data_IF_547140055615
#
_entry.id   IF_547140055615
#
_cell.length_a   1.000
_cell.length_b   1.000
_cell.length_c   1.000
_cell.angle_alpha   90.00
_cell.angle_beta   90.00
_cell.angle_gamma   90.00
#
_symmetry.space_group_name_H-M   'P 1'
#
loop_
_entity.id
_entity.type
_entity.pdbx_description
1 polymer ?
#
# COMPACT_ATOMS: atom_id res chain seq x y z
N UNK A 1 -10.30 -2.66 13.87
CA UNK A 1 -9.10 -1.25 14.35
C UNK A 1 -9.73 0.03 14.34
N UNK A 2 -9.54 0.60 15.75
CA UNK A 2 -10.38 1.56 16.23
C UNK A 2 -10.86 3.03 14.92
N UNK A 3 -11.11 3.83 15.12
CA UNK A 3 -11.21 5.01 14.56
C UNK A 3 -10.25 6.21 14.63
N UNK A 4 -8.95 6.60 14.03
CA UNK A 4 -7.82 7.50 14.85
C UNK A 4 -8.51 8.73 14.13
N UNK A 5 -8.22 10.43 14.87
CA UNK A 5 -8.16 11.24 14.02
C UNK A 5 -7.24 11.87 13.75
N UNK A 6 -7.21 12.14 12.52
CA UNK A 6 -5.56 12.83 12.19
C UNK A 6 -5.74 14.00 12.36
N UNK A 7 -4.85 14.67 12.29
CA UNK A 7 -4.15 16.34 12.83
C UNK A 7 -3.53 16.57 11.36
N UNK A 8 -4.49 17.22 10.33
CA UNK A 8 -4.06 17.33 9.28
C UNK A 8 -3.63 18.94 8.99
N UNK A 9 -3.28 19.24 10.12
CA UNK A 9 -1.94 20.44 10.06
C UNK A 9 -0.97 20.45 10.28
N UNK A 10 -0.44 19.62 11.15
CA UNK A 10 0.76 18.72 11.48
C UNK A 10 1.09 17.60 10.17
N UNK A 11 0.70 17.00 9.09
CA UNK A 11 0.60 16.43 8.73
C UNK A 11 1.81 16.24 7.55
N UNK A 12 2.88 15.96 7.98
CA UNK A 12 4.03 16.05 6.81
C UNK A 12 4.77 17.36 7.04
N UNK A 13 6.31 17.78 6.79
CA UNK A 13 7.00 18.98 7.29
C UNK A 13 6.40 20.17 6.02
N UNK A 14 5.53 19.80 4.46
CA UNK A 14 5.34 20.68 3.45
C UNK A 14 4.43 21.65 4.27
N UNK A 15 4.56 22.45 4.40
CA UNK A 15 3.18 23.76 4.51
C UNK A 15 2.16 23.54 3.08
N UNK A 16 1.47 23.23 3.02
CA UNK A 16 0.92 23.21 2.13
C UNK A 16 -0.80 23.42 1.92
N UNK A 17 -1.54 23.34 1.55
CA UNK A 17 -2.81 23.20 1.42
C UNK A 17 -3.86 21.68 2.08
N UNK A 18 -4.39 21.58 2.97
CA UNK A 18 -4.97 20.24 3.73
C UNK A 18 -5.72 19.68 2.55
N UNK A 19 -6.24 20.29 1.64
CA UNK A 19 -6.70 19.24 0.59
C UNK A 19 -5.90 18.82 -0.66
N UNK A 20 -4.80 18.68 -0.50
CA UNK A 20 -3.78 18.77 -1.65
C UNK A 20 -2.87 17.53 -0.79
N UNK A 21 -2.94 17.50 0.69
CA UNK A 21 -2.20 16.52 1.10
C UNK A 21 -3.38 15.41 1.32
N UNK A 22 -4.61 15.49 1.63
CA UNK A 22 -5.46 14.70 1.05
C UNK A 22 -5.22 13.79 -0.33
N UNK A 23 -5.00 14.95 -1.20
CA UNK A 23 -4.55 13.93 -2.95
C UNK A 23 -3.72 13.21 -3.08
N UNK A 24 -2.48 13.93 -2.42
CA UNK A 24 -1.39 13.39 -2.08
C UNK A 24 -1.47 11.85 -1.34
N UNK A 25 -2.17 11.43 -0.42
CA UNK A 25 -2.45 10.55 0.48
C UNK A 25 -3.52 9.51 -0.54
N UNK A 26 -4.48 9.79 -1.02
CA UNK A 26 -5.36 8.92 -1.66
C UNK A 26 -4.47 8.86 -3.22
N UNK A 27 -3.53 9.22 -3.97
CA UNK A 27 -2.82 8.58 -5.23
C UNK A 27 -1.60 7.53 -4.44
N UNK A 28 -0.91 8.51 -3.23
CA UNK A 28 -0.28 7.18 -2.23
C UNK A 28 -0.39 6.05 -2.03
N UNK A 29 -2.08 6.08 -1.31
CA UNK A 29 -2.33 4.39 -1.08
C UNK A 29 -2.43 3.95 -2.72
N UNK A 30 -3.30 4.41 -3.63
CA UNK A 30 -3.32 3.87 -5.00
C UNK A 30 -2.32 3.49 -5.50
N UNK A 31 -0.43 3.52 -5.16
CA UNK A 31 0.54 3.08 -5.27
C UNK A 31 0.96 2.06 -4.85
N UNK A 32 0.72 2.21 -3.25
CA UNK A 32 0.95 1.02 -2.76
C UNK A 32 -0.28 -0.47 -2.79
N UNK A 33 -1.61 -0.12 -2.89
CA UNK A 33 -2.26 -0.91 -3.37
C UNK A 33 -1.69 -1.54 -5.00
N UNK A 34 -1.51 -0.67 -5.70
CA UNK A 34 -0.89 -1.41 -7.01
C UNK A 34 0.11 -2.40 -7.24
N UNK A 35 1.10 -1.70 -6.18
CA UNK A 35 1.99 -2.29 -6.00
C UNK A 35 2.26 -3.84 -4.69
N UNK A 36 1.65 -4.04 -4.14
CA UNK A 36 1.70 -4.79 -3.10
C UNK A 36 0.52 -6.22 -4.25
N UNK A 37 -0.40 -5.54 -5.01
CA UNK A 37 -1.25 -6.59 -5.55
C UNK A 37 -0.33 -7.28 -6.84
N UNK A 38 0.62 -6.58 -7.32
CA UNK A 38 2.04 -6.84 -8.22
C UNK A 38 2.40 -8.19 -7.77
N UNK A 39 3.26 -7.56 -6.24
CA UNK A 39 3.92 -8.12 -5.46
C UNK A 39 3.52 -9.73 -4.85
N UNK A 40 1.89 -9.93 -5.07
CA UNK A 40 0.98 -10.92 -4.35
C UNK A 40 1.12 -11.92 -5.87
N UNK A 41 0.79 -11.33 -7.19
CA UNK A 41 0.26 -11.81 -8.12
C UNK A 41 1.70 -12.65 -8.35
N UNK A 42 2.79 -11.68 -8.40
CA UNK A 42 4.21 -12.51 -8.70
C UNK A 42 4.59 -14.12 -8.12
N UNK A 43 4.03 -13.54 -6.48
CA UNK A 43 4.48 -14.88 -5.30
C UNK A 43 3.61 -15.97 -5.92
N UNK A 44 2.58 -15.61 -6.21
CA UNK A 44 1.21 -16.59 -6.15
C UNK A 44 1.51 -17.38 -7.64
N UNK A 45 2.02 -16.75 -9.04
CA UNK A 45 2.39 -17.62 -9.79
C UNK A 45 3.38 -18.09 -9.61
N UNK A 46 4.48 -18.42 -8.98
CA UNK A 46 5.04 -19.24 -8.39
C UNK A 46 4.79 -21.00 -8.19
N UNK A 47 3.52 -20.52 -8.14
CA UNK A 47 2.55 -22.49 -7.90
C UNK A 47 1.75 -22.39 -8.58
N UNK A 48 1.50 -21.73 -9.86
CA UNK A 48 0.86 -22.21 -10.95
C UNK A 48 1.79 -23.36 -11.86
N UNK A 49 0.65 -24.53 -12.14
CA UNK A 49 1.46 -25.49 -12.57
C UNK A 49 1.41 -26.83 -11.67
N UNK A 50 1.90 -26.66 -10.38
CA UNK A 50 1.69 -27.20 -9.27
C UNK A 50 0.68 -28.11 -8.73
N UNK A 51 -0.69 -27.92 -9.44
CA UNK A 51 -1.77 -28.10 -8.78
C UNK A 51 -1.74 -29.86 -8.91
N UNK A 52 -1.41 -30.81 -9.83
CA UNK A 52 -1.06 -31.98 -9.70
C UNK A 52 -0.07 -32.57 -8.65
N UNK A 53 0.74 -31.91 -8.02
CA UNK A 53 2.22 -32.13 -7.21
C UNK A 53 1.75 -31.46 -5.47
N UNK A 54 0.38 -32.93 -5.00
CA UNK A 54 0.39 -32.46 -3.59
C UNK A 54 1.53 -32.30 -2.80
N UNK A 55 2.24 -31.52 -2.98
CA UNK A 55 3.25 -31.40 -1.60
C UNK A 55 2.83 -30.46 -0.65
N UNK A 56 2.50 -31.26 0.28
CA UNK A 56 1.93 -30.19 1.65
C UNK A 56 3.08 -29.34 1.84
N UNK A 57 4.28 -28.65 1.55
CA UNK A 57 5.24 -27.50 2.05
C UNK A 57 4.70 -26.80 0.68
N UNK A 58 4.17 -26.72 -0.21
CA UNK A 58 4.12 -25.49 -1.31
C UNK A 58 2.58 -25.12 -0.64
N UNK A 59 1.20 -26.15 -0.25
CA UNK A 59 0.18 -25.34 -0.13
C UNK A 59 0.38 -24.83 1.57
N UNK A 60 1.06 -24.77 1.80
CA UNK A 60 1.64 -24.30 3.66
C UNK A 60 1.94 -22.66 2.97
N UNK A 61 3.12 -22.70 1.98
CA UNK A 61 3.87 -21.55 1.73
C UNK A 61 2.66 -20.63 0.91
N UNK A 62 1.89 -21.18 0.12
CA UNK A 62 0.74 -20.40 -0.66
C UNK A 62 -0.26 -19.81 0.73
N UNK A 63 -0.72 -20.46 1.65
CA UNK A 63 -1.35 -19.78 2.69
C UNK A 63 -0.92 -19.21 3.49
N UNK A 64 0.36 -19.38 3.89
CA UNK A 64 1.39 -17.95 4.45
C UNK A 64 1.54 -16.89 3.78
N UNK A 65 1.70 -16.80 2.58
CA UNK A 65 1.89 -15.33 1.55
C UNK A 65 0.12 -15.08 1.84
N UNK A 66 -0.55 -15.75 1.59
CA UNK A 66 -2.04 -15.14 1.45
C UNK A 66 -2.67 -14.57 2.84
N UNK A 67 -2.49 -15.46 3.62
CA UNK A 67 -1.95 -14.63 5.49
C UNK A 67 -1.37 -13.62 5.24
N UNK A 68 -0.28 -13.40 5.36
CA UNK A 68 0.29 -12.32 5.65
C UNK A 68 -0.06 -11.00 4.68
N UNK A 69 -0.56 -11.25 3.52
CA UNK A 69 -1.31 -10.18 2.59
C UNK A 69 -2.56 -9.41 3.06
N UNK A 70 -3.40 -10.51 3.84
CA UNK A 70 -4.35 -10.10 4.65
C UNK A 70 -4.13 -9.50 6.18
N UNK A 71 -3.26 -10.18 6.24
CA UNK A 71 -2.98 -8.74 7.93
C UNK A 71 -2.11 -7.81 7.59
N UNK A 72 -2.05 -6.97 6.27
CA UNK A 72 -1.45 -6.06 5.90
C UNK A 72 -2.55 -4.67 6.02
N UNK A 73 -2.38 -3.74 6.85
CA UNK A 73 -2.90 -2.87 7.19
C UNK A 73 -3.33 -2.20 5.81
N UNK A 74 -4.85 -1.29 5.92
CA UNK A 74 -5.10 -1.01 4.18
C UNK A 74 -4.30 0.23 3.78
N UNK A 75 -4.66 0.17 2.44
CA UNK A 75 -3.41 1.52 1.68
C UNK A 75 -3.07 2.17 2.15
N UNK A 76 -4.60 2.76 2.27
CA UNK A 76 -4.84 4.21 2.72
C UNK A 76 -4.27 4.70 4.31
N UNK A 77 -4.39 3.62 5.19
CA UNK A 77 -3.68 3.72 6.57
C UNK A 77 -1.97 4.08 6.32
N UNK A 78 -1.53 3.36 5.81
CA UNK A 78 -0.22 3.25 5.19
C UNK A 78 0.24 4.07 4.79
N UNK A 79 -0.65 4.58 3.59
CA UNK A 79 -0.05 6.25 3.02
C UNK A 79 -0.35 7.44 4.11
N UNK A 80 -0.91 7.54 4.96
CA UNK A 80 -1.42 8.20 6.19
C UNK A 80 -0.06 8.32 6.79
N UNK A 81 0.37 6.78 7.17
CA UNK A 81 1.81 6.94 8.48
C UNK A 81 3.04 7.16 7.45
N UNK A 82 3.31 6.96 6.28
CA UNK A 82 4.15 7.51 5.33
C UNK A 82 4.20 9.08 5.35
N UNK A 83 3.51 9.67 5.19
CA UNK A 83 2.92 10.74 5.16
C UNK A 83 3.15 11.41 6.71
N UNK A 84 3.08 11.20 7.57
CA UNK A 84 3.73 10.94 8.82
C UNK A 84 4.73 11.24 9.45
N UNK A 85 5.54 10.18 8.17
CA UNK A 85 7.03 9.84 8.57
C UNK A 85 8.20 10.61 7.66
N UNK A 86 7.15 11.51 6.80
CA UNK A 86 7.77 12.49 5.70
C UNK A 86 8.25 11.87 4.74
N UNK A 87 8.17 10.62 4.38
CA UNK A 87 8.25 9.81 3.08
C UNK A 87 7.60 9.90 1.57
N UNK A 88 6.67 10.94 1.90
CA UNK A 88 6.28 10.92 0.69
C UNK A 88 6.55 12.39 -0.16
N UNK A 89 7.01 12.67 -1.21
CA UNK A 89 6.75 13.96 -1.56
C UNK A 89 6.09 13.75 -2.62
N UNK A 90 5.18 15.28 -3.27
CA UNK A 90 4.30 15.14 -4.07
C UNK A 90 5.09 16.77 -4.70
N UNK A 91 4.88 16.71 -6.11
CA UNK A 91 4.75 17.86 -7.24
C UNK A 91 3.98 18.19 -8.16
N UNK A 92 3.93 19.33 -8.20
CA UNK A 92 3.06 19.60 -9.52
C UNK A 92 3.04 18.93 -10.80
N UNK A 93 2.21 18.87 -11.58
CA UNK A 93 2.85 18.34 -12.97
C UNK A 93 3.09 20.14 -13.29
N UNK A 94 4.62 19.73 -14.06
CA UNK A 94 4.85 21.03 -14.61
C UNK A 94 4.28 21.51 -16.06
N UNK A 95 3.27 22.59 -15.72
CA UNK A 95 2.78 22.84 -16.80
C UNK A 95 3.33 23.28 -17.81
N UNK A 96 3.05 22.21 -18.94
CA UNK A 96 2.85 22.18 -20.26
C UNK A 96 1.73 23.56 -20.63
N UNK A 97 2.03 25.22 -20.76
CA UNK A 97 1.36 25.65 -21.53
C UNK A 97 0.89 25.42 -23.01
#
# INVERSE_FOLDING_TARGET
MPIRTLNLENLGSKKGNRYEKIVAMSKRARQIAAQEKMELDEKLKYFEGFEDEDEFTFNEEQERISKAFEKLPHATQRSVDEMLEDKVTYRYPNKEI
#
